data_IF_180806906196
#
_entry.id   IF_180806906196
#
_cell.length_a   1.000
_cell.length_b   1.000
_cell.length_c   1.000
_cell.angle_alpha   90.00
_cell.angle_beta   90.00
_cell.angle_gamma   90.00
#
_symmetry.space_group_name_H-M   'P 1'
#
loop_
_entity.id
_entity.type
_entity.pdbx_description
1 polymer ?
#
# COMPACT_ATOMS: atom_id res chain seq x y z
N UNK A 1 -1.71 -28.26 2.51
CA UNK A 1 -2.92 -27.95 1.54
C UNK A 1 -3.55 -26.98 1.49
N UNK A 2 -3.53 -25.97 2.22
CA UNK A 2 -4.40 -24.66 2.32
C UNK A 2 -3.73 -23.30 1.28
N UNK A 3 -2.42 -23.87 0.92
CA UNK A 3 -1.81 -22.58 0.07
C UNK A 3 -1.70 -22.80 -1.30
N UNK A 4 -3.15 -23.35 -1.80
CA UNK A 4 -3.71 -23.36 -3.39
C UNK A 4 -5.14 -23.35 -3.32
N UNK A 5 -4.94 -21.34 -2.74
CA UNK A 5 -5.64 -20.39 -3.12
C UNK A 5 -5.80 -19.99 -3.81
N UNK A 6 -6.65 -19.78 -4.84
CA UNK A 6 -6.73 -19.32 -6.26
C UNK A 6 -6.09 -18.28 -6.38
N UNK A 7 -5.55 -16.90 -5.43
CA UNK A 7 -5.06 -15.97 -4.90
C UNK A 7 -4.12 -16.13 -3.80
N UNK A 8 -3.03 -16.63 -3.50
CA UNK A 8 -1.89 -16.51 -2.89
C UNK A 8 -1.52 -15.36 -2.04
N UNK A 9 -1.39 -14.64 -2.95
CA UNK A 9 -1.15 -12.81 -2.47
C UNK A 9 -2.69 -12.46 -1.35
N UNK A 10 -3.76 -12.39 -2.00
CA UNK A 10 -4.92 -12.01 -1.17
C UNK A 10 -4.90 -12.32 0.31
N UNK A 11 -5.23 -14.24 0.38
CA UNK A 11 -4.52 -14.65 1.22
C UNK A 11 -3.61 -14.55 2.22
N UNK A 12 -2.05 -14.29 1.76
CA UNK A 12 -1.38 -13.95 2.65
C UNK A 12 -1.39 -12.60 3.23
N UNK A 13 -1.87 -11.22 2.57
CA UNK A 13 -1.97 -9.99 2.54
C UNK A 13 -3.00 -10.15 3.79
N UNK A 14 -4.56 -10.61 4.20
CA UNK A 14 -5.05 -11.05 5.04
C UNK A 14 -4.73 -11.36 6.45
N UNK A 15 -4.26 -12.73 6.38
CA UNK A 15 -3.30 -13.20 7.04
C UNK A 15 -2.04 -12.06 7.61
N UNK A 16 -1.49 -11.47 7.09
CA UNK A 16 -0.74 -10.47 7.60
C UNK A 16 -1.41 -9.33 8.58
N UNK A 17 -2.65 -9.12 7.70
CA UNK A 17 -3.37 -7.93 8.54
C UNK A 17 -4.10 -8.48 10.11
N UNK A 18 -4.20 -9.65 9.73
CA UNK A 18 -4.96 -10.28 10.88
C UNK A 18 -4.07 -10.40 12.40
N UNK A 19 -2.97 -10.81 11.84
CA UNK A 19 -2.04 -11.25 12.93
C UNK A 19 -1.22 -9.69 13.66
N UNK A 20 -0.74 -9.08 12.64
CA UNK A 20 -0.67 -7.43 13.13
C UNK A 20 -1.78 -6.86 13.72
N UNK A 21 -3.20 -6.66 13.61
CA UNK A 21 -4.09 -6.30 14.26
C UNK A 21 -4.03 -7.33 15.61
N UNK A 22 -4.29 -8.43 15.96
CA UNK A 22 -4.27 -9.51 17.25
C UNK A 22 -2.98 -8.55 18.00
N UNK A 23 -1.59 -9.17 17.24
CA UNK A 23 -0.42 -8.43 18.11
C UNK A 23 -0.58 -6.85 19.01
N UNK A 24 -1.17 -6.13 17.76
CA UNK A 24 -0.98 -4.90 18.87
C UNK A 24 -2.66 -4.82 19.96
N UNK A 25 -3.67 -5.37 19.30
CA UNK A 25 -4.40 -5.53 20.94
C UNK A 25 -3.88 -5.87 21.73
N UNK A 26 -3.04 -6.91 21.94
CA UNK A 26 -2.66 -7.96 22.91
C UNK A 26 -0.90 -7.49 23.54
N UNK A 27 -0.61 -6.34 22.97
CA UNK A 27 0.19 -5.85 23.59
C UNK A 27 -0.05 -4.11 23.87
N UNK A 28 -1.70 -4.06 24.13
CA UNK A 28 -2.61 -2.50 24.60
C UNK A 28 -2.59 -1.26 23.65
N UNK A 29 -1.88 -1.49 22.02
CA UNK A 29 -1.97 -0.75 21.51
C UNK A 29 -3.39 -0.04 20.41
N UNK A 30 -3.34 0.94 20.54
CA UNK A 30 -4.46 1.72 19.83
C UNK A 30 -4.56 2.05 18.33
N UNK A 31 -3.33 1.88 17.70
CA UNK A 31 -2.94 2.48 16.51
C UNK A 31 -1.97 2.07 15.99
N UNK A 32 -1.83 1.64 14.80
CA UNK A 32 -1.42 0.91 14.24
C UNK A 32 -0.61 2.01 13.15
N UNK A 33 0.60 2.04 12.97
CA UNK A 33 1.13 2.95 11.72
C UNK A 33 1.99 2.29 10.61
N UNK A 34 1.07 1.81 9.29
CA UNK A 34 1.87 1.07 8.36
C UNK A 34 2.91 2.07 7.24
N UNK A 35 3.78 1.42 6.60
CA UNK A 35 4.98 1.82 5.85
C UNK A 35 4.12 2.39 4.53
N UNK A 36 2.82 2.06 4.42
CA UNK A 36 2.15 2.58 2.91
C UNK A 36 2.61 4.03 2.22
N UNK A 37 3.14 4.37 1.35
CA UNK A 37 3.94 5.54 0.62
C UNK A 37 3.14 6.19 -0.80
N UNK A 38 3.29 7.04 -1.16
CA UNK A 38 2.21 7.81 -2.17
C UNK A 38 2.38 6.69 -3.07
N UNK A 39 3.39 6.54 -3.65
CA UNK A 39 3.28 5.09 -4.84
C UNK A 39 2.31 4.24 -4.32
N UNK A 40 2.41 3.77 -3.60
CA UNK A 40 1.56 2.38 -3.16
C UNK A 40 0.06 2.70 -3.77
N UNK A 41 -0.36 4.27 -3.01
CA UNK A 41 -1.82 4.73 -3.27
C UNK A 41 -1.79 4.81 -4.82
N UNK A 42 -1.09 5.17 -5.52
CA UNK A 42 -1.16 5.35 -6.78
C UNK A 42 -1.48 3.75 -7.55
N UNK A 43 -0.52 2.88 -6.84
CA UNK A 43 -0.27 1.57 -7.50
C UNK A 43 -1.83 0.83 -7.45
N UNK A 44 -2.20 1.14 -6.08
CA UNK A 44 -3.64 0.18 -5.41
C UNK A 44 -4.63 0.91 -6.73
N UNK A 45 -4.60 2.29 -7.09
CA UNK A 45 -5.58 3.08 -7.40
C UNK A 45 -5.51 2.18 -8.86
N UNK A 46 -4.71 2.21 -9.51
CA UNK A 46 -5.01 1.35 -10.88
C UNK A 46 -4.59 -0.13 -10.44
N UNK A 47 -4.53 -0.74 -10.13
CA UNK A 47 -4.78 -2.31 -9.35
C UNK A 47 -6.37 -2.52 -8.88
N UNK A 48 -7.24 -1.89 -8.69
CA UNK A 48 -8.30 -1.76 -8.26
C UNK A 48 -9.00 -1.36 -9.63
N UNK A 49 -8.38 -0.12 -10.58
CA UNK A 49 -9.48 0.17 -11.38
C UNK A 49 -9.72 -1.00 -12.84
N UNK A 50 -7.98 -1.41 -13.10
CA UNK A 50 -7.49 -2.75 -13.67
C UNK A 50 -8.32 -3.99 -13.75
N UNK A 51 -7.51 -4.38 -12.55
CA UNK A 51 -8.08 -6.20 -12.31
C UNK A 51 -8.87 -5.93 -11.50
N UNK A 52 -9.42 -5.13 -11.11
CA UNK A 52 -10.93 -5.22 -9.47
C UNK A 52 -12.30 -4.33 -10.17
N UNK A 53 -11.97 -4.04 -11.57
CA UNK A 53 -13.19 -3.18 -12.22
C UNK A 53 -13.48 -1.92 -11.23
N UNK A 54 -12.57 -1.57 -10.05
CA UNK A 54 -13.67 -0.37 -9.24
C UNK A 54 -12.61 0.45 -9.18
N UNK A 55 -13.08 2.05 -9.05
CA UNK A 55 -12.44 2.91 -8.67
C UNK A 55 -12.48 3.04 -6.87
N UNK A 56 -10.94 2.80 -6.34
CA UNK A 56 -10.57 2.65 -4.91
C UNK A 56 -8.96 2.52 -4.76
N UNK A 57 -9.25 3.20 -3.74
CA UNK A 57 -8.00 2.81 -2.65
C UNK A 57 -8.24 2.46 -1.31
N UNK A 58 -6.82 2.23 -0.59
CA UNK A 58 -6.70 2.14 0.88
C UNK A 58 -7.00 3.72 1.41
N UNK A 59 -8.00 3.64 2.72
CA UNK A 59 -7.70 5.25 3.05
C UNK A 59 -6.25 6.03 3.80
N UNK A 60 -5.90 6.93 3.79
CA UNK A 60 -5.18 7.68 5.10
C UNK A 60 -4.96 7.09 6.68
N UNK A 61 -6.23 7.19 7.01
CA UNK A 61 -6.58 6.41 8.13
C UNK A 61 -7.91 5.93 7.74
N UNK A 62 -7.90 4.22 8.44
CA UNK A 62 -8.86 3.62 8.56
C UNK A 62 -9.22 2.88 10.24
N UNK A 63 -10.55 3.50 10.94
CA UNK A 63 -11.04 2.91 12.05
C UNK A 63 -11.13 1.63 12.04
N UNK A 64 -10.86 0.56 12.77
CA UNK A 64 -11.34 -0.81 12.96
C UNK A 64 -11.85 -1.02 14.28
N UNK A 65 -13.62 -0.75 14.34
CA UNK A 65 -14.01 -0.34 15.61
C UNK A 65 -14.20 -1.61 16.00
N UNK A 66 -14.43 -2.56 15.16
CA UNK A 66 -14.31 -4.18 15.98
C UNK A 66 -13.22 -4.50 16.49
N UNK A 67 -12.28 -3.70 16.57
CA UNK A 67 -11.30 -4.28 17.02
C UNK A 67 -10.21 -2.97 17.92
N UNK A 68 -11.10 -2.13 17.73
CA UNK A 68 -10.68 -0.55 18.42
C UNK A 68 -9.38 0.01 18.29
N UNK A 69 -8.90 -0.41 16.89
CA UNK A 69 -8.20 0.05 16.51
C UNK A 69 -7.99 1.31 15.19
N UNK A 70 -7.34 2.03 15.21
CA UNK A 70 -6.82 3.20 14.36
C UNK A 70 -5.45 2.67 13.65
N UNK A 71 -5.86 2.17 12.71
CA UNK A 71 -4.66 2.00 11.14
C UNK A 71 -4.64 4.01 10.69
N UNK A 72 -3.22 4.19 10.84
CA UNK A 72 -2.67 5.44 10.21
C UNK A 72 -1.64 5.27 8.94
N UNK A 73 -1.16 6.00 7.90
CA UNK A 73 -0.29 5.70 6.75
C UNK A 73 0.38 6.88 6.65
N UNK A 74 1.47 7.40 8.21
CA UNK A 74 2.41 8.72 8.04
C UNK A 74 3.13 8.62 6.56
N UNK A 75 3.58 7.97 5.95
CA UNK A 75 4.30 8.62 4.65
C UNK A 75 3.44 8.30 3.74
N UNK A 76 1.98 8.53 3.79
CA UNK A 76 1.58 8.22 2.42
C UNK A 76 1.36 9.47 1.32
N UNK A 77 1.96 10.43 1.49
CA UNK A 77 2.17 11.81 0.91
C UNK A 77 3.69 11.87 0.21
N UNK A 78 4.74 10.85 0.72
CA UNK A 78 6.03 10.58 0.33
C UNK A 78 6.26 9.83 -0.49
N UNK A 79 7.31 10.67 -1.47
CA UNK A 79 7.85 9.46 -2.69
C UNK A 79 8.68 8.42 -2.05
N UNK A 80 8.55 7.15 -2.45
CA UNK A 80 9.44 5.93 -2.02
C UNK A 80 10.77 6.35 -2.41
N UNK A 81 11.38 7.07 -3.20
CA UNK A 81 12.49 7.37 -3.68
C UNK A 81 12.96 8.13 -1.97
N UNK A 82 12.20 9.09 -1.73
CA UNK A 82 12.49 10.16 -0.78
C UNK A 82 12.78 9.29 0.30
N UNK A 83 12.08 7.73 0.59
CA UNK A 83 11.96 6.73 1.67
C UNK A 83 13.55 6.30 1.86
N UNK A 84 13.47 5.67 0.70
CA UNK A 84 14.95 4.91 0.30
C UNK A 84 16.25 6.03 0.63
N UNK A 85 16.15 7.48 0.32
CA UNK A 85 17.28 8.32 0.72
C UNK A 85 17.34 8.22 2.20
N UNK A 86 16.04 8.51 2.62
CA UNK A 86 16.41 8.82 4.20
C UNK A 86 16.65 7.82 4.70
N UNK A 87 16.63 6.54 4.67
CA UNK A 87 16.76 5.40 4.84
C UNK A 87 17.96 5.10 5.26
N UNK A 88 18.64 5.33 4.12
CA UNK A 88 20.63 5.66 3.30
C UNK A 88 21.05 6.61 4.29
N UNK A 89 20.41 7.56 3.99
CA UNK A 89 21.30 8.89 4.70
C UNK A 89 21.39 8.70 6.57
N UNK A 90 20.41 8.18 7.01
CA UNK A 90 20.13 7.97 8.45
C UNK A 90 20.74 5.97 9.24
N UNK A 91 21.49 5.63 7.88
CA UNK A 91 22.00 4.03 8.08
C UNK A 91 20.98 3.26 8.59
N UNK A 92 19.65 3.11 8.17
CA UNK A 92 18.70 2.17 8.73
C UNK A 92 18.49 0.80 7.71
N UNK A 93 18.62 -0.06 8.16
CA UNK A 93 18.59 -1.10 7.61
C UNK A 93 17.64 -1.65 7.22
N UNK A 94 17.53 -1.83 5.53
CA UNK A 94 16.75 -2.22 4.42
C UNK A 94 16.39 -3.56 4.85
N UNK A 95 15.45 -4.34 4.93
CA UNK A 95 14.71 -5.62 4.86
C UNK A 95 14.41 -6.13 3.63
N UNK A 96 15.14 -6.72 3.05
CA UNK A 96 14.18 -7.22 1.36
C UNK A 96 13.28 -8.26 1.77
N UNK A 97 12.37 -8.23 1.19
CA UNK A 97 10.89 -9.12 1.32
C UNK A 97 11.68 -10.69 0.53
N UNK A 98 11.47 -11.38 1.54
CA UNK A 98 11.45 -13.06 1.13
C UNK A 98 10.11 -13.74 0.11
N UNK A 99 9.27 -13.01 -0.01
CA UNK A 99 8.11 -13.11 -0.74
C UNK A 99 8.89 -14.38 -2.23
N UNK A 100 8.13 -15.41 -2.49
CA UNK A 100 8.72 -16.33 -3.72
C UNK A 100 8.16 -15.77 -4.73
N UNK A 101 7.18 -14.46 -4.77
CA UNK A 101 6.18 -13.77 -6.09
C UNK A 101 6.45 -12.94 -5.78
N UNK A 102 7.39 -12.18 -5.33
CA UNK A 102 8.06 -10.53 -5.55
C UNK A 102 8.35 -10.34 -6.71
N UNK A 103 8.65 -9.20 -7.17
CA UNK A 103 7.90 -8.61 -8.72
C UNK A 103 7.52 -9.31 -9.55
N UNK A 104 6.40 -10.30 -9.35
CA UNK A 104 5.74 -10.60 -10.55
C UNK A 104 4.07 -10.73 -10.09
N UNK A 105 4.16 -9.55 -9.31
CA UNK A 105 2.74 -9.07 -8.86
C UNK A 105 1.88 -8.42 -10.14
N UNK A 106 0.57 -7.72 -9.88
CA UNK A 106 -0.30 -6.99 -10.10
C UNK A 106 0.46 -5.50 -9.85
N UNK A 107 0.83 -5.60 -8.62
CA UNK A 107 1.07 -4.29 -8.21
C UNK A 107 2.61 -3.74 -8.70
N UNK A 108 3.50 -4.91 -9.39
CA UNK A 108 4.34 -4.45 -10.25
C UNK A 108 3.92 -4.42 -11.37
N UNK A 109 3.34 -4.89 -12.17
CA UNK A 109 2.45 -4.30 -13.16
C UNK A 109 1.85 -2.47 -13.30
N UNK A 110 1.12 -2.53 -12.57
CA UNK A 110 0.96 -0.88 -12.16
C UNK A 110 2.11 -0.11 -11.84
N UNK A 111 2.78 -0.59 -11.08
CA UNK A 111 4.33 0.30 -11.13
C UNK A 111 5.01 0.60 -12.48
N UNK A 112 5.35 -0.39 -13.13
CA UNK A 112 5.90 -0.42 -14.56
C UNK A 112 4.97 0.82 -15.42
N UNK A 113 3.65 0.64 -15.47
CA UNK A 113 2.95 1.51 -15.85
C UNK A 113 3.01 2.38 -15.75
N UNK A 114 2.58 2.64 -14.88
CA UNK A 114 3.14 4.48 -14.29
C UNK A 114 4.38 5.19 -14.50
N UNK A 115 5.45 3.88 -14.33
CA UNK A 115 6.59 4.39 -14.77
C UNK A 115 6.61 4.70 -16.47
N UNK A 116 6.28 3.89 -16.99
CA UNK A 116 6.50 3.94 -18.36
C UNK A 116 5.54 5.41 -19.13
N UNK A 117 4.46 5.38 -18.78
CA UNK A 117 3.72 6.62 -19.01
C UNK A 117 4.28 7.97 -18.17
N UNK A 118 4.70 7.87 -17.26
CA UNK A 118 5.56 9.01 -16.95
C UNK A 118 6.26 10.23 -17.76
N UNK A 119 6.60 9.49 -18.30
CA UNK A 119 7.55 10.32 -19.79
C UNK A 119 6.89 10.65 -20.48
N UNK A 120 5.39 10.00 -21.11
CA UNK A 120 4.85 11.09 -22.01
C UNK A 120 3.50 12.54 -21.42
N UNK A 121 3.28 11.94 -20.19
CA UNK A 121 2.17 12.30 -19.23
C UNK A 121 2.87 13.09 -18.02
N UNK A 122 3.83 13.42 -17.76
CA UNK A 122 4.52 13.66 -16.58
C UNK A 122 4.25 13.11 -15.51
N UNK A 123 4.19 13.97 -13.87
CA UNK A 123 4.26 13.02 -12.62
C UNK A 123 2.64 12.57 -12.34
N UNK A 124 2.70 11.33 -12.85
CA UNK A 124 1.68 10.53 -12.98
C UNK A 124 1.19 10.22 -11.82
N UNK A 125 2.14 9.79 -10.84
CA UNK A 125 1.88 9.18 -9.62
C UNK A 125 0.93 10.85 -8.36
N UNK A 126 1.44 11.98 -8.70
CA UNK A 126 0.74 13.02 -7.98
C UNK A 126 -0.72 13.07 -8.85
N UNK A 127 -0.81 12.47 -9.93
CA UNK A 127 -2.19 13.16 -10.48
C UNK A 127 -3.04 12.16 -10.25
N UNK A 128 -2.38 10.97 -10.08
CA UNK A 128 -3.53 10.02 -9.44
C UNK A 128 -3.85 10.25 -8.02
N UNK A 129 -2.83 10.23 -7.64
CA UNK A 129 -3.38 10.29 -5.95
C UNK A 129 -4.22 11.77 -5.77
N UNK A 130 -3.52 13.01 -6.78
CA UNK A 130 -4.72 14.23 -6.54
C UNK A 130 -5.98 14.03 -7.29
N UNK A 131 -6.15 12.68 -7.70
CA UNK A 131 -7.49 12.40 -8.62
C UNK A 131 -8.40 11.79 -7.31
N UNK A 132 -7.65 10.90 -6.44
CA UNK A 132 -8.29 10.45 -5.29
C UNK A 132 -8.43 11.44 -4.16
N UNK A 133 -7.83 12.72 -4.05
CA UNK A 133 -8.77 13.80 -3.05
C UNK A 133 -9.21 14.51 -3.58
N UNK A 134 -9.16 15.02 -5.17
CA UNK A 134 -10.73 15.73 -5.46
C UNK A 134 -11.64 15.21 -5.66
N UNK A 135 -11.53 14.01 -5.92
CA UNK A 135 -12.47 12.97 -6.27
C UNK A 135 -13.09 12.37 -4.90
N UNK A 136 -12.37 12.38 -3.54
CA UNK A 136 -13.25 12.40 -2.28
C UNK A 136 -13.10 10.44 -2.20
N UNK A 137 -12.35 9.91 -3.06
CA UNK A 137 -11.84 8.85 -3.13
C UNK A 137 -11.60 7.53 -1.84
N UNK A 138 -12.17 7.18 -1.79
CA UNK A 138 -11.93 6.10 -0.27
C UNK A 138 -11.40 6.87 1.10
N UNK A 139 -11.83 8.30 1.22
CA UNK A 139 -11.57 8.97 2.43
C UNK A 139 -10.37 9.73 2.26
N UNK A 140 -9.60 9.70 1.37
CA UNK A 140 -8.67 10.82 0.38
C UNK A 140 -9.36 12.08 0.23
#
# INVERSE_FOLDING_TARGET
DELKAKNPCSLCARMRRGILDKMAQEAGCNTVALGHHKDDAAETLLMNMFFGGRIGCFSPVTRLTRRELKLIRPMIFIDSKKIASAAASCGLPVVKSGCPVDGQTQRQQARELIESLSGQYGPLVDRLVGALQKGGISGW
#
